data_IF_769580601421
#
_entry.id   IF_769580601421
#
_cell.length_a   1.000
_cell.length_b   1.000
_cell.length_c   1.000
_cell.angle_alpha   90.00
_cell.angle_beta   90.00
_cell.angle_gamma   90.00
#
_symmetry.space_group_name_H-M   'P 1'
#
loop_
_entity.id
_entity.type
_entity.pdbx_description
1 polymer ?
#
# COMPACT_ATOMS: atom_id res chain seq x y z
N UNK A 1 -4.94 -13.96 13.57
CA UNK A 1 -4.22 -12.76 13.31
C UNK A 1 -3.61 -12.61 12.06
N UNK A 2 -4.00 -12.48 10.92
CA UNK A 2 -2.66 -11.70 9.52
C UNK A 2 -1.89 -10.82 9.97
N UNK A 3 -1.03 -10.61 10.47
CA UNK A 3 -0.15 -9.10 10.46
C UNK A 3 0.00 -8.98 8.97
N UNK A 4 -0.44 -8.03 8.23
CA UNK A 4 -0.78 -7.43 6.87
C UNK A 4 0.73 -6.88 6.49
N UNK A 5 1.06 -6.20 7.46
CA UNK A 5 2.69 -5.32 7.31
C UNK A 5 3.68 -6.41 8.17
N UNK A 6 4.63 -7.10 7.45
CA UNK A 6 6.02 -7.13 8.11
C UNK A 6 6.81 -6.09 8.78
N UNK A 7 6.49 -5.22 10.31
CA UNK A 7 7.26 -4.55 10.51
C UNK A 7 8.56 -5.20 9.83
N UNK A 8 9.01 -4.36 9.49
CA UNK A 8 10.72 -4.54 8.96
C UNK A 8 11.40 -3.49 10.28
N UNK A 9 12.50 -4.25 10.86
CA UNK A 9 13.09 -3.20 12.03
C UNK A 9 14.20 -2.45 11.37
N UNK A 10 13.13 -1.57 10.74
CA UNK A 10 13.93 -0.25 10.84
C UNK A 10 13.50 1.07 11.31
N UNK A 11 14.58 1.28 11.56
CA UNK A 11 14.77 2.79 12.64
C UNK A 11 14.49 3.77 12.03
N UNK A 12 14.21 4.30 10.88
CA UNK A 12 14.18 5.49 10.68
C UNK A 12 12.95 5.95 10.55
N UNK A 13 12.85 7.32 10.83
CA UNK A 13 11.76 7.92 11.36
C UNK A 13 11.65 9.74 10.28
N UNK A 14 10.39 9.56 10.21
CA UNK A 14 10.18 11.27 9.06
C UNK A 14 9.79 11.74 10.28
N UNK A 15 10.43 13.11 11.04
CA UNK A 15 9.88 14.12 11.56
C UNK A 15 9.02 15.40 10.73
N UNK A 16 7.93 15.47 11.26
CA UNK A 16 7.58 16.71 10.80
C UNK A 16 7.40 17.86 11.70
N UNK A 17 7.76 18.69 11.97
CA UNK A 17 7.64 20.30 12.34
C UNK A 17 6.45 21.06 11.97
N UNK A 18 5.67 21.51 12.89
CA UNK A 18 4.32 22.74 12.65
C UNK A 18 4.76 23.41 13.31
N UNK A 19 4.86 24.93 12.39
CA UNK A 19 5.20 25.75 12.96
C UNK A 19 4.01 26.92 12.47
N UNK A 20 3.90 28.04 12.93
CA UNK A 20 2.91 29.31 12.75
C UNK A 20 4.02 30.22 11.95
N UNK A 21 4.09 30.93 11.03
CA UNK A 21 4.22 31.66 10.23
C UNK A 21 3.97 33.20 10.61
N UNK A 22 4.33 34.20 10.58
CA UNK A 22 3.53 35.88 10.81
C UNK A 22 4.33 36.68 9.21
N UNK A 23 4.17 36.15 7.96
CA UNK A 23 4.74 37.02 6.85
C UNK A 23 5.17 38.59 7.02
N UNK A 24 3.82 39.35 7.87
CA UNK A 24 3.74 40.31 7.72
C UNK A 24 4.73 41.03 9.39
N UNK A 25 5.27 40.23 9.86
CA UNK A 25 6.37 40.16 10.42
C UNK A 25 7.83 39.99 10.22
N UNK A 26 7.51 39.96 9.08
CA UNK A 26 8.82 39.52 8.48
C UNK A 26 10.15 40.42 8.75
N UNK A 27 11.13 39.93 9.88
CA UNK A 27 12.37 40.80 9.82
C UNK A 27 13.54 40.84 8.71
N UNK A 28 13.62 41.50 8.21
CA UNK A 28 14.86 41.98 7.31
C UNK A 28 16.71 41.35 7.68
N UNK A 29 16.48 41.73 8.77
CA UNK A 29 18.44 41.62 9.50
C UNK A 29 17.68 40.60 10.98
N UNK A 30 18.59 39.63 11.08
CA UNK A 30 18.36 39.01 12.07
C UNK A 30 19.56 39.19 13.37
N UNK A 31 18.68 40.52 14.29
CA UNK A 31 19.05 40.94 15.01
C UNK A 31 18.52 40.38 16.80
N UNK A 32 19.13 40.52 17.39
CA UNK A 32 18.25 40.12 18.96
C UNK A 32 17.64 41.53 19.26
N UNK A 33 17.83 42.65 19.15
CA UNK A 33 16.97 43.72 19.19
C UNK A 33 15.60 43.86 18.46
N UNK A 34 15.53 43.16 16.88
CA UNK A 34 14.77 43.21 15.81
C UNK A 34 13.60 42.09 16.19
N UNK A 35 14.50 41.09 16.91
CA UNK A 35 13.66 39.69 17.09
C UNK A 35 12.76 40.25 18.34
N UNK A 36 13.09 41.00 19.42
CA UNK A 36 12.47 40.96 20.25
C UNK A 36 11.15 41.95 20.03
N UNK A 37 11.71 42.95 19.40
CA UNK A 37 10.54 43.83 18.61
C UNK A 37 9.43 43.46 18.06
N UNK A 38 10.07 42.37 17.29
CA UNK A 38 8.83 41.87 16.15
C UNK A 38 7.86 41.26 17.21
N UNK A 39 8.44 40.73 17.94
CA UNK A 39 8.01 39.29 19.00
C UNK A 39 6.93 40.22 19.85
N UNK A 40 7.14 41.42 20.40
CA UNK A 40 6.36 42.36 21.00
C UNK A 40 5.17 42.70 20.25
N UNK A 41 5.48 43.23 18.76
CA UNK A 41 4.34 43.81 17.41
C UNK A 41 3.58 42.65 17.02
N UNK A 42 4.23 41.02 17.02
CA UNK A 42 2.95 39.56 17.08
C UNK A 42 2.11 39.84 18.15
N UNK A 43 2.77 39.71 19.60
CA UNK A 43 1.95 39.75 20.24
C UNK A 43 0.85 40.75 20.90
N UNK A 44 1.23 41.97 20.20
CA UNK A 44 0.16 43.43 20.59
C UNK A 44 -1.08 42.89 19.30
N UNK A 45 -1.02 42.60 18.11
CA UNK A 45 -1.55 42.32 16.57
C UNK A 45 -2.47 40.94 17.02
N UNK A 46 -1.99 40.34 17.41
CA UNK A 46 -2.41 38.94 18.48
C UNK A 46 -3.71 39.21 19.32
N UNK A 47 -3.33 39.88 20.68
CA UNK A 47 -4.45 40.54 21.29
C UNK A 47 -5.82 41.00 21.12
N UNK A 48 -5.29 42.11 19.29
CA UNK A 48 -6.48 42.39 18.92
C UNK A 48 -7.04 41.69 17.82
N UNK A 49 -6.58 40.45 17.62
CA UNK A 49 -7.01 39.80 16.57
C UNK A 49 -6.96 40.38 14.94
N UNK A 50 -5.86 41.15 14.71
CA UNK A 50 -5.90 41.13 13.67
C UNK A 50 -4.61 40.79 12.63
N UNK A 51 -4.40 39.65 13.23
CA UNK A 51 -3.26 38.84 12.72
C UNK A 51 -3.73 37.38 12.12
N UNK A 52 -3.42 37.25 10.66
CA UNK A 52 -3.39 36.39 9.86
C UNK A 52 -2.21 35.39 9.89
N UNK A 53 -2.06 34.32 10.59
CA UNK A 53 -0.92 33.76 10.34
C UNK A 53 -0.89 32.40 9.56
N UNK A 54 -0.16 32.14 8.99
CA UNK A 54 0.23 30.62 7.92
C UNK A 54 0.67 29.49 8.81
N UNK A 55 -0.23 29.11 8.84
CA UNK A 55 0.31 26.84 9.37
C UNK A 55 1.34 26.41 8.23
N UNK A 56 2.31 26.24 8.75
CA UNK A 56 3.78 25.71 7.87
C UNK A 56 4.01 24.03 8.54
N UNK A 57 4.16 23.37 7.51
CA UNK A 57 4.79 22.06 8.34
C UNK A 57 6.54 22.22 7.91
N UNK A 58 7.64 21.71 8.10
CA UNK A 58 8.59 21.55 8.00
C UNK A 58 8.80 19.47 8.00
N UNK A 59 8.65 19.31 6.86
CA UNK A 59 8.84 17.89 7.37
C UNK A 59 10.10 17.25 6.72
N UNK A 60 11.06 16.20 6.59
CA UNK A 60 12.24 16.20 6.93
C UNK A 60 12.17 14.56 6.79
N UNK A 61 12.88 14.12 5.80
CA UNK A 61 12.94 12.98 5.16
C UNK A 61 14.24 12.48 5.71
N UNK A 62 14.53 11.19 6.45
CA UNK A 62 15.62 10.62 7.01
C UNK A 62 16.62 10.39 5.25
N UNK A 63 17.67 10.24 5.33
CA UNK A 63 18.99 9.64 4.27
C UNK A 63 18.31 8.12 3.93
N UNK A 64 19.12 8.44 3.07
CA UNK A 64 19.40 6.56 2.52
C UNK A 64 19.68 6.06 3.09
N UNK A 65 21.34 6.71 3.76
CA UNK A 65 21.76 5.82 4.49
C UNK A 65 21.39 5.38 6.05
N UNK A 66 20.17 6.08 6.77
CA UNK A 66 19.50 5.94 8.17
C UNK A 66 18.68 4.79 8.15
N UNK A 67 18.39 3.79 6.73
CA UNK A 67 17.31 3.09 6.65
C UNK A 67 18.50 1.91 7.06
N UNK A 68 18.06 0.84 7.86
CA UNK A 68 18.43 0.28 8.66
C UNK A 68 17.56 -1.27 8.61
N UNK A 69 17.89 -2.84 8.50
CA UNK A 69 16.82 -3.86 8.55
C UNK A 69 16.32 -3.99 7.05
N UNK A 70 16.25 -3.37 6.16
CA UNK A 70 15.71 -3.99 5.06
C UNK A 70 16.20 -2.68 3.70
N UNK A 71 16.02 -3.39 2.65
CA UNK A 71 16.79 -2.91 1.06
C UNK A 71 15.66 -1.25 0.68
N UNK A 72 16.45 -0.79 0.41
CA UNK A 72 15.80 0.83 -0.05
C UNK A 72 16.04 1.09 -1.89
N UNK A 73 15.41 1.87 -2.46
CA UNK A 73 15.85 2.32 -3.90
C UNK A 73 15.30 1.32 -4.69
N UNK A 74 15.90 0.72 -5.83
CA UNK A 74 15.58 -0.40 -6.93
C UNK A 74 15.82 -2.20 -6.52
N UNK A 75 16.24 -2.02 -5.34
CA UNK A 75 16.50 -3.17 -4.12
C UNK A 75 15.44 -3.48 -3.67
N UNK A 76 14.77 -2.90 -3.05
CA UNK A 76 13.38 -2.35 -1.86
C UNK A 76 12.22 -3.93 -2.55
N UNK A 77 12.55 -3.62 -4.48
CA UNK A 77 11.66 -4.43 -5.29
C UNK A 77 11.68 -5.99 -4.63
N UNK A 78 13.01 -6.36 -4.08
CA UNK A 78 12.69 -7.44 -3.72
C UNK A 78 12.10 -8.31 -2.60
N UNK A 79 11.84 -7.17 -1.44
CA UNK A 79 10.48 -7.43 -0.45
C UNK A 79 10.10 -7.02 -0.47
N UNK A 80 9.34 -6.27 -1.58
CA UNK A 80 7.32 -6.12 -1.76
C UNK A 80 6.91 -7.27 -2.04
N UNK A 81 5.51 -7.37 -1.71
CA UNK A 81 4.75 -8.21 -2.48
C UNK A 81 4.56 -7.94 -3.82
N UNK A 82 3.91 -9.18 -4.76
CA UNK A 82 3.34 -8.65 -6.05
C UNK A 82 2.57 -7.88 -5.84
N UNK A 83 2.57 -6.99 -6.92
CA UNK A 83 1.45 -6.08 -7.48
C UNK A 83 -0.06 -6.63 -7.58
N UNK A 84 -1.26 -6.32 -7.13
CA UNK A 84 -2.56 -6.70 -6.65
C UNK A 84 -3.00 -7.28 -7.98
N UNK A 85 -2.85 -6.41 -9.01
CA UNK A 85 -3.26 -6.88 -10.31
C UNK A 85 -2.81 -7.98 -10.63
N UNK A 86 -1.84 -8.28 -10.71
CA UNK A 86 -0.66 -9.44 -11.04
C UNK A 86 -1.24 -10.36 -10.34
N UNK A 87 -1.44 -10.24 -8.89
CA UNK A 87 -1.83 -11.45 -8.33
C UNK A 87 -3.52 -12.00 -8.73
N UNK A 88 -4.08 -11.05 -8.91
CA UNK A 88 -5.64 -11.65 -8.99
C UNK A 88 -5.91 -12.04 -10.59
N UNK A 89 -4.88 -11.63 -11.95
CA UNK A 89 -4.55 -12.22 -12.79
C UNK A 89 -4.06 -14.03 -12.94
N UNK A 90 -2.83 -13.60 -11.88
CA UNK A 90 -2.62 -15.48 -11.59
C UNK A 90 -4.06 -15.86 -11.41
N UNK A 91 -4.71 -15.57 -10.30
CA UNK A 91 -5.97 -16.24 -9.37
C UNK A 91 -7.11 -16.58 -11.09
N UNK A 92 -6.85 -15.38 -11.50
CA UNK A 92 -7.72 -15.71 -12.69
C UNK A 92 -7.81 -16.68 -13.71
N UNK A 93 -6.81 -16.59 -14.49
CA UNK A 93 -6.46 -17.89 -15.26
C UNK A 93 -5.23 -18.94 -14.62
N UNK A 94 -5.19 -19.09 -13.81
CA UNK A 94 -4.51 -20.28 -13.00
C UNK A 94 -5.36 -21.61 -13.35
N UNK A 95 -6.36 -21.36 -13.42
CA UNK A 95 -7.42 -22.95 -14.26
C UNK A 95 -7.42 -23.15 -15.35
N UNK A 96 -6.72 -22.02 -16.66
CA UNK A 96 -6.34 -22.27 -18.12
C UNK A 96 -5.27 -22.54 -18.14
N UNK A 97 -4.29 -21.52 -17.31
CA UNK A 97 -2.66 -21.66 -17.65
C UNK A 97 -2.14 -22.73 -16.96
N UNK A 98 -1.80 -23.74 -17.20
CA UNK A 98 -0.83 -24.15 -16.25
C UNK A 98 0.85 -24.78 -16.34
N UNK A 99 1.32 -23.44 -17.69
CA UNK A 99 2.72 -23.78 -17.91
C UNK A 99 3.05 -21.84 -17.35
N UNK A 100 3.95 -22.21 -16.42
CA UNK A 100 4.74 -21.27 -15.61
C UNK A 100 5.17 -20.16 -16.20
N UNK A 101 5.71 -20.26 -17.61
CA UNK A 101 5.96 -19.44 -18.65
C UNK A 101 5.42 -19.00 -19.40
N UNK A 102 4.83 -19.35 -19.56
CA UNK A 102 3.33 -18.73 -20.51
C UNK A 102 2.46 -17.79 -19.48
N UNK A 103 2.44 -18.36 -18.41
CA UNK A 103 1.59 -17.13 -16.74
C UNK A 103 3.11 -15.88 -16.82
N UNK A 104 4.18 -16.14 -16.56
CA UNK A 104 4.76 -15.51 -16.56
C UNK A 104 5.12 -14.04 -18.02
N UNK A 105 5.01 -15.15 -19.39
CA UNK A 105 4.59 -14.17 -20.74
C UNK A 105 3.74 -13.13 -20.38
N UNK A 106 2.25 -13.57 -19.89
CA UNK A 106 1.11 -12.98 -20.08
C UNK A 106 1.37 -11.64 -18.73
N UNK A 107 1.77 -11.91 -17.98
CA UNK A 107 2.30 -11.08 -16.87
C UNK A 107 3.35 -9.87 -17.04
N UNK A 108 3.98 -10.38 -17.87
CA UNK A 108 5.16 -9.02 -18.64
C UNK A 108 4.48 -8.36 -19.27
N UNK A 109 3.41 -9.30 -20.23
CA UNK A 109 2.66 -8.18 -20.91
C UNK A 109 1.58 -7.03 -20.45
N UNK A 110 1.36 -7.23 -19.33
CA UNK A 110 0.25 -6.84 -18.21
C UNK A 110 0.99 -5.84 -17.64
N UNK A 111 2.50 -5.85 -17.80
CA UNK A 111 2.91 -5.05 -16.62
C UNK A 111 3.68 -4.01 -17.34
N UNK A 112 3.85 -4.28 -18.94
CA UNK A 112 4.48 -3.37 -20.31
C UNK A 112 3.60 -2.44 -20.69
N UNK A 113 2.15 -2.90 -21.16
CA UNK A 113 1.05 -2.81 -22.00
C UNK A 113 -0.06 -2.00 -21.30
N UNK A 114 0.02 -2.24 -20.08
CA UNK A 114 -1.36 -1.81 -19.17
C UNK A 114 -0.80 -0.95 -17.97
N UNK A 115 0.28 -1.60 -17.26
CA UNK A 115 0.59 -0.67 -15.85
C UNK A 115 1.33 0.36 -16.42
N UNK A 116 2.69 0.07 -17.01
CA UNK A 116 3.49 0.57 -17.51
C UNK A 116 3.33 1.39 -18.87
N UNK A 117 2.19 1.84 -19.74
CA UNK A 117 2.17 2.26 -20.69
C UNK A 117 2.83 3.23 -21.43
N UNK A 118 2.99 4.59 -20.60
CA UNK A 118 3.68 5.86 -20.72
C UNK A 118 4.88 6.02 -20.18
N UNK A 119 5.32 5.31 -19.32
CA UNK A 119 5.92 4.77 -18.04
C UNK A 119 7.70 4.80 -18.41
N UNK A 120 8.49 4.87 -17.43
CA UNK A 120 9.95 3.43 -17.45
C UNK A 120 9.55 2.87 -16.50
N UNK A 121 9.24 1.50 -17.17
CA UNK A 121 9.23 0.26 -16.81
C UNK A 121 10.00 -0.19 -15.43
N UNK A 122 10.28 -0.50 -14.55
CA UNK A 122 10.54 -1.41 -13.39
C UNK A 122 11.93 -2.04 -14.06
N UNK A 123 12.58 -2.28 -13.32
CA UNK A 123 14.18 -3.23 -13.64
C UNK A 123 13.20 -4.87 -13.52
N UNK A 124 13.43 -5.88 -14.24
CA UNK A 124 13.77 -7.24 -14.21
C UNK A 124 13.86 -7.80 -12.79
N UNK A 125 14.72 -7.44 -12.10
CA UNK A 125 14.90 -8.13 -10.83
C UNK A 125 13.36 -7.61 -9.69
N UNK A 126 13.01 -6.76 -10.20
CA UNK A 126 11.99 -6.32 -8.95
C UNK A 126 10.65 -7.49 -9.55
N UNK A 127 10.68 -7.82 -8.00
CA UNK A 127 9.67 -8.95 -7.80
C UNK A 127 8.29 -8.30 -7.69
N UNK A 128 8.01 -7.14 -7.47
CA UNK A 128 6.54 -6.41 -7.25
C UNK A 128 5.68 -6.79 -8.48
N UNK A 129 6.61 -6.25 -9.74
CA UNK A 129 6.30 -6.37 -11.39
C UNK A 129 6.90 -7.76 -11.80
N UNK A 130 7.75 -8.23 -11.62
CA UNK A 130 8.79 -9.65 -12.57
C UNK A 130 9.15 -10.74 -11.28
N UNK A 131 8.01 -11.24 -10.81
CA UNK A 131 8.15 -12.14 -10.09
C UNK A 131 8.69 -13.46 -10.44
N UNK A 132 9.66 -13.96 -9.73
CA UNK A 132 10.12 -15.10 -10.38
C UNK A 132 8.89 -16.71 -10.62
N UNK A 133 9.47 -17.48 -11.72
CA UNK A 133 9.02 -18.54 -11.86
C UNK A 133 8.53 -19.53 -10.49
N UNK A 134 9.20 -19.41 -9.72
CA UNK A 134 8.94 -20.58 -8.09
C UNK A 134 8.23 -19.65 -7.29
N UNK A 135 7.92 -17.93 -7.23
CA UNK A 135 6.50 -17.47 -6.58
C UNK A 135 5.35 -17.56 -7.79
N UNK A 136 5.63 -17.74 -9.06
CA UNK A 136 4.18 -17.35 -10.15
C UNK A 136 3.70 -18.83 -9.60
N UNK A 137 4.35 -19.69 -9.91
CA UNK A 137 4.29 -21.43 -9.63
C UNK A 137 3.54 -21.53 -8.07
N UNK A 138 3.87 -20.72 -6.85
CA UNK A 138 3.49 -21.03 -5.42
C UNK A 138 1.68 -20.07 -5.74
N UNK A 139 1.90 -19.27 -6.64
CA UNK A 139 1.01 -18.29 -6.32
C UNK A 139 -0.50 -19.21 -7.31
N UNK A 140 0.45 -19.83 -8.08
CA UNK A 140 -1.33 -20.89 -9.26
C UNK A 140 -1.27 -21.73 -8.55
N UNK A 141 -0.54 -22.63 -7.51
CA UNK A 141 -1.24 -23.58 -6.64
C UNK A 141 -1.79 -23.31 -5.85
N UNK A 142 -1.83 -22.11 -4.99
CA UNK A 142 -2.44 -21.29 -4.09
C UNK A 142 -4.01 -21.10 -4.62
N UNK A 143 -4.28 -20.76 -5.74
CA UNK A 143 -5.11 -20.35 -6.52
C UNK A 143 -6.23 -21.78 -6.89
N UNK A 144 -5.36 -22.61 -7.64
CA UNK A 144 -5.93 -23.81 -7.72
C UNK A 144 -6.70 -24.52 -6.41
N UNK A 145 -5.73 -24.59 -5.32
CA UNK A 145 -6.34 -25.32 -4.24
C UNK A 145 -7.61 -24.02 -3.48
N UNK A 146 -7.75 -22.91 -3.28
CA UNK A 146 -8.48 -21.79 -3.25
C UNK A 146 -9.95 -22.34 -3.62
N UNK A 147 -9.71 -22.94 -5.09
CA UNK A 147 -10.96 -23.26 -6.01
C UNK A 147 -11.16 -24.32 -5.56
N UNK A 148 -10.67 -25.55 -4.95
CA UNK A 148 -11.28 -26.75 -5.02
C UNK A 148 -11.55 -26.64 -3.40
N UNK A 149 -11.49 -25.76 -2.55
CA UNK A 149 -11.83 -25.94 -1.25
C UNK A 149 -12.96 -25.13 -1.07
N UNK A 150 -13.22 -23.93 -2.04
CA UNK A 150 -14.47 -23.40 -2.40
C UNK A 150 -15.64 -24.38 -2.58
N UNK A 151 -15.62 -25.04 -4.04
CA UNK A 151 -16.46 -26.20 -4.55
C UNK A 151 -16.79 -26.66 -3.75
N UNK A 152 -15.54 -27.34 -2.59
CA UNK A 152 -15.70 -28.41 -1.92
C UNK A 152 -16.93 -27.79 -1.04
N UNK A 153 -16.66 -26.44 -0.13
CA UNK A 153 -17.51 -25.79 0.75
C UNK A 153 -18.49 -25.72 0.43
N UNK A 154 -19.11 -24.98 -1.32
CA UNK A 154 -20.22 -24.98 -1.93
C UNK A 154 -21.20 -26.41 -1.93
N UNK A 155 -20.51 -27.57 -1.91
CA UNK A 155 -20.98 -28.82 -2.04
C UNK A 155 -21.62 -28.96 -0.45
N UNK A 156 -20.70 -28.87 0.17
CA UNK A 156 -21.32 -29.25 1.72
C UNK A 156 -22.35 -28.26 2.27
N UNK A 157 -22.49 -26.90 1.51
CA UNK A 157 -23.82 -25.95 1.59
C UNK A 157 -24.59 -26.33 1.64
N UNK A 158 -24.80 -27.02 0.07
CA UNK A 158 -25.93 -27.75 -0.69
C UNK A 158 -26.48 -28.85 0.10
N UNK A 159 -25.36 -29.96 0.71
CA UNK A 159 -25.96 -31.13 1.49
C UNK A 159 -26.78 -30.73 2.86
N UNK A 160 -25.91 -29.65 3.33
CA UNK A 160 -26.43 -28.79 4.51
C UNK A 160 -28.06 -28.28 4.38
N UNK A 161 -28.50 -27.53 2.91
CA UNK A 161 -29.59 -27.52 2.91
C UNK A 161 -30.50 -28.11 2.21
N UNK A 162 -30.16 -29.23 1.93
CA UNK A 162 -30.88 -30.44 1.38
C UNK A 162 -31.77 -31.05 3.16
N UNK A 163 -30.91 -31.36 3.55
CA UNK A 163 -30.53 -31.54 5.22
C UNK A 163 -32.07 -30.85 5.78
N UNK A 164 -31.60 -29.98 5.91
CA UNK A 164 -32.40 -28.46 6.63
C UNK A 164 -33.53 -28.35 5.69
N UNK A 165 -33.99 -28.56 4.43
CA UNK A 165 -35.49 -29.02 3.96
C UNK A 165 -36.50 -29.92 4.39
N UNK A 166 -35.77 -30.98 4.20
CA UNK A 166 -35.95 -31.96 5.09
C UNK A 166 -36.69 -32.05 6.43
N UNK A 167 -35.65 -31.40 7.09
CA UNK A 167 -36.04 -31.10 9.02
C UNK A 167 -37.08 -30.38 8.98
N UNK A 168 -37.52 -29.40 8.37
CA UNK A 168 -37.92 -27.81 7.85
C UNK A 168 -38.85 -27.76 6.69
N UNK A 169 -40.09 -29.21 6.60
CA UNK A 169 -41.06 -28.81 5.61
C UNK A 169 -42.02 -27.99 5.50
N UNK A 170 -42.09 -27.05 6.38
CA UNK A 170 -43.03 -26.04 6.58
C UNK A 170 -42.79 -24.33 6.37
N UNK A 171 -41.19 -24.09 6.07
CA UNK A 171 -40.69 -22.97 6.31
C UNK A 171 -40.10 -22.55 4.75
N UNK A 172 -40.81 -21.91 3.75
CA UNK A 172 -40.40 -22.63 2.52
C UNK A 172 -39.61 -21.08 1.74
N UNK A 173 -38.79 -20.10 2.61
CA UNK A 173 -37.69 -19.48 2.59
C UNK A 173 -36.64 -18.51 3.52
N UNK A 174 -35.69 -18.94 3.15
CA UNK A 174 -34.68 -17.91 3.58
C UNK A 174 -34.14 -17.65 2.07
N UNK A 175 -34.20 -16.48 1.83
CA UNK A 175 -33.54 -15.54 0.59
C UNK A 175 -31.92 -15.29 1.11
N UNK A 176 -30.60 -15.46 0.63
CA UNK A 176 -29.81 -15.28 1.31
C UNK A 176 -29.17 -14.04 -0.01
#
# INVERSE_FOLDING_TARGET
MVQDTKKFNCSCQIKIKEFYKFPSFKITEDTKWRRVQASKCIKDALSRNEIVGKRMFSIYFPSKSSHTGHFTGDAAGISQPIDQRLKDEIFASAGLIKNVDEMRRRLEIIVTKEIFQNNVCPIRSNKRFFPSNKIIRNYMLDAIQKKRHSNIDQECLMKKIDQWKVQNPRQKHITF
#
